data_IF_886506575238
#
_entry.id   IF_886506575238
#
_cell.length_a   1.000
_cell.length_b   1.000
_cell.length_c   1.000
_cell.angle_alpha   90.00
_cell.angle_beta   90.00
_cell.angle_gamma   90.00
#
_symmetry.space_group_name_H-M   'P 1'
#
loop_
_entity.id
_entity.type
_entity.pdbx_description
1 polymer ?
#
# COMPACT_ATOMS: atom_id res chain seq x y z
N UNK A 1 41.43 84.66 -15.53
CA UNK A 1 40.50 84.10 -16.90
C UNK A 1 41.23 83.10 -17.31
N UNK A 2 41.55 81.93 -17.63
CA UNK A 2 41.73 80.79 -17.90
C UNK A 2 40.90 80.04 -18.74
N UNK A 3 41.02 79.81 -20.19
CA UNK A 3 40.02 79.03 -20.69
C UNK A 3 39.75 77.21 -20.19
N UNK A 4 38.49 76.59 -20.58
CA UNK A 4 38.69 75.22 -21.64
C UNK A 4 38.91 74.07 -21.04
N UNK A 5 37.46 73.60 -21.86
CA UNK A 5 37.97 71.89 -22.45
C UNK A 5 37.53 71.03 -21.14
N UNK A 6 36.77 69.92 -21.18
CA UNK A 6 35.80 68.98 -22.15
C UNK A 6 37.27 67.58 -22.24
N UNK A 7 36.60 66.61 -21.39
CA UNK A 7 36.32 65.22 -22.14
C UNK A 7 37.51 64.76 -21.46
N UNK A 8 37.67 63.16 -21.37
CA UNK A 8 36.70 62.36 -21.96
C UNK A 8 35.67 61.20 -21.06
N UNK A 9 34.95 60.23 -21.49
CA UNK A 9 33.93 59.30 -20.98
C UNK A 9 35.12 57.90 -21.07
N UNK A 10 34.27 57.15 -19.94
CA UNK A 10 34.59 56.19 -20.27
C UNK A 10 36.08 54.75 -20.47
N UNK A 11 36.16 53.99 -19.30
CA UNK A 11 36.57 52.68 -19.39
C UNK A 11 35.91 51.84 -18.29
N UNK A 12 35.23 50.88 -18.86
CA UNK A 12 34.59 49.84 -17.99
C UNK A 12 35.48 49.19 -17.63
N UNK A 13 35.63 48.68 -16.30
CA UNK A 13 36.96 47.92 -15.63
C UNK A 13 35.70 46.99 -14.43
N UNK A 14 35.38 45.66 -15.42
CA UNK A 14 35.03 44.45 -14.54
C UNK A 14 36.42 43.94 -13.91
N UNK A 15 36.80 44.13 -12.55
CA UNK A 15 37.18 43.64 -11.80
C UNK A 15 36.72 43.20 -10.63
N UNK A 16 36.54 42.04 -10.42
CA UNK A 16 36.28 40.81 -9.55
C UNK A 16 37.16 41.12 -8.06
N UNK A 17 36.35 41.76 -7.09
CA UNK A 17 36.99 41.26 -5.78
C UNK A 17 35.95 42.10 -5.07
N UNK A 18 35.14 41.33 -4.51
CA UNK A 18 34.73 41.77 -2.83
C UNK A 18 34.90 41.32 -2.10
N UNK A 19 36.30 41.67 -1.41
CA UNK A 19 36.53 40.74 0.27
C UNK A 19 35.18 41.68 1.00
N UNK A 20 34.53 41.17 1.28
CA UNK A 20 33.37 41.09 2.38
C UNK A 20 34.25 40.86 4.25
N UNK A 21 34.70 41.78 4.59
CA UNK A 21 35.22 41.76 6.23
C UNK A 21 34.30 41.14 7.25
N UNK A 22 33.97 39.82 7.50
CA UNK A 22 33.42 39.56 8.50
C UNK A 22 32.82 40.57 10.06
N UNK A 23 31.64 40.09 9.61
CA UNK A 23 30.60 40.81 10.93
C UNK A 23 31.15 39.77 12.31
N UNK A 24 31.67 40.25 13.28
CA UNK A 24 31.97 39.62 14.10
C UNK A 24 30.49 39.38 14.94
N UNK A 25 29.50 38.98 14.79
CA UNK A 25 28.33 37.71 15.37
C UNK A 25 29.18 37.48 17.14
N UNK A 26 28.32 38.00 17.82
CA UNK A 26 28.53 37.96 19.70
C UNK A 26 28.21 36.24 19.59
N UNK A 27 28.89 35.47 20.55
CA UNK A 27 28.65 34.39 21.28
C UNK A 27 26.89 33.98 21.26
N UNK A 28 25.73 33.50 20.25
CA UNK A 28 24.76 32.88 20.61
C UNK A 28 25.07 32.20 21.72
N UNK A 29 24.81 32.68 23.28
CA UNK A 29 24.45 31.74 24.52
C UNK A 29 23.60 31.14 23.67
N UNK A 30 23.62 29.85 23.27
CA UNK A 30 22.50 29.17 23.27
C UNK A 30 21.87 28.85 25.28
N UNK A 31 20.75 29.07 25.42
CA UNK A 31 20.35 29.08 26.30
C UNK A 31 19.64 27.38 26.29
N UNK A 32 19.87 26.31 27.16
CA UNK A 32 19.22 25.23 27.44
C UNK A 32 17.75 25.73 27.67
N UNK A 33 17.46 25.24 26.54
CA UNK A 33 15.71 25.61 26.78
C UNK A 33 16.13 23.96 27.49
N UNK A 34 15.66 23.65 28.65
CA UNK A 34 15.42 22.94 29.52
C UNK A 34 14.01 22.52 29.14
N UNK A 35 13.64 22.06 28.02
CA UNK A 35 12.11 20.98 28.42
C UNK A 35 12.30 20.41 29.75
N UNK A 36 11.06 21.38 30.50
CA UNK A 36 10.56 20.59 31.43
C UNK A 36 9.54 19.79 30.84
N UNK A 37 9.89 18.80 30.87
CA UNK A 37 9.29 17.36 30.18
C UNK A 37 8.62 16.76 31.22
N UNK A 38 8.42 17.12 32.56
CA UNK A 38 8.84 16.29 33.92
C UNK A 38 7.26 16.56 34.31
N UNK A 39 6.52 17.11 34.75
CA UNK A 39 5.92 18.25 35.10
C UNK A 39 3.67 17.87 34.48
N UNK A 40 3.73 17.47 33.11
CA UNK A 40 2.39 17.66 33.00
C UNK A 40 2.30 16.17 31.98
N UNK A 41 2.81 15.04 32.31
CA UNK A 41 2.43 13.78 31.89
C UNK A 41 1.52 13.34 32.42
N UNK A 42 0.10 12.64 31.50
CA UNK A 42 -0.96 12.18 32.29
C UNK A 42 0.08 10.89 32.34
N UNK A 43 -0.52 10.56 33.68
CA UNK A 43 0.51 8.97 34.55
C UNK A 43 0.01 8.24 34.07
N UNK A 44 -0.08 8.11 32.78
CA UNK A 44 0.24 6.45 32.07
C UNK A 44 1.03 5.40 32.93
N UNK A 45 0.76 4.40 33.63
CA UNK A 45 2.05 3.26 34.16
C UNK A 45 2.36 2.50 33.19
N UNK A 46 3.35 3.00 32.40
CA UNK A 46 3.94 2.29 31.50
C UNK A 46 4.43 0.74 32.05
N UNK A 47 5.07 0.69 33.09
CA UNK A 47 5.74 -0.25 33.81
C UNK A 47 4.60 -1.62 33.89
N UNK A 48 3.40 -1.02 34.41
CA UNK A 48 2.33 -1.88 34.97
C UNK A 48 1.24 -2.15 33.66
N UNK A 49 1.27 -1.87 31.92
CA UNK A 49 0.64 -1.69 31.12
C UNK A 49 1.52 -3.06 30.35
N UNK A 50 3.26 -3.03 30.09
CA UNK A 50 3.87 -3.76 30.10
C UNK A 50 3.68 -5.05 30.66
N UNK A 51 3.65 -5.15 31.98
CA UNK A 51 3.25 -6.47 32.50
C UNK A 51 1.76 -6.79 32.29
N UNK A 52 0.82 -6.17 32.09
CA UNK A 52 -0.43 -7.01 31.16
C UNK A 52 -0.24 -7.50 29.83
N UNK A 53 0.71 -6.69 28.81
CA UNK A 53 1.18 -7.00 27.99
C UNK A 53 2.07 -8.26 28.03
N UNK A 54 2.07 -8.65 28.48
CA UNK A 54 3.30 -10.00 28.40
C UNK A 54 2.79 -11.15 28.98
N UNK A 55 1.27 -10.76 29.45
CA UNK A 55 0.41 -12.02 29.99
C UNK A 55 -0.61 -12.50 28.46
N UNK A 56 -0.94 -11.53 27.49
CA UNK A 56 -2.33 -11.51 27.09
C UNK A 56 -1.92 -10.80 25.89
N UNK A 57 -1.01 -9.99 25.37
CA UNK A 57 -0.46 -9.25 24.73
C UNK A 57 -1.63 -7.68 24.75
N UNK A 58 -2.67 -7.82 25.78
CA UNK A 58 -3.52 -6.73 25.93
C UNK A 58 -3.80 -5.73 27.14
N UNK A 59 -3.45 -4.48 26.85
CA UNK A 59 -4.03 -3.36 28.15
C UNK A 59 -4.95 -2.70 28.31
N UNK A 60 -6.20 -2.80 28.62
CA UNK A 60 -7.21 -2.63 28.43
C UNK A 60 -8.56 -2.76 29.87
N UNK A 61 -9.50 -1.96 29.47
CA UNK A 61 -10.65 -2.35 30.55
C UNK A 61 -11.09 -3.64 30.44
N UNK A 62 -11.53 -4.00 31.23
CA UNK A 62 -11.97 -6.05 31.50
C UNK A 62 -13.25 -6.10 30.30
N UNK A 63 -14.05 -5.51 30.13
CA UNK A 63 -14.94 -5.45 29.05
C UNK A 63 -15.24 -6.01 28.40
N UNK A 64 -13.86 -4.90 27.80
CA UNK A 64 -13.27 -5.34 26.12
C UNK A 64 -11.92 -6.28 25.61
N UNK A 65 -11.46 -6.13 26.88
CA UNK A 65 -10.25 -7.41 26.91
C UNK A 65 -10.47 -8.58 26.20
N UNK A 66 -11.54 -9.39 26.31
CA UNK A 66 -11.63 -10.72 25.48
C UNK A 66 -12.46 -10.25 24.06
N UNK A 67 -12.74 -9.34 23.41
CA UNK A 67 -12.48 -8.57 22.36
C UNK A 67 -11.12 -8.61 21.82
N UNK A 68 -10.07 -7.99 22.00
CA UNK A 68 -8.95 -7.35 21.48
C UNK A 68 -7.95 -8.69 22.03
N UNK A 69 -8.30 -9.42 22.48
CA UNK A 69 -7.54 -10.64 22.73
C UNK A 69 -7.44 -11.24 21.57
N UNK A 70 -8.86 -11.75 21.25
CA UNK A 70 -9.06 -12.68 19.93
C UNK A 70 -8.78 -12.16 18.31
N UNK A 71 -8.54 -10.80 18.27
CA UNK A 71 -7.66 -9.55 17.52
C UNK A 71 -6.17 -9.53 17.45
N UNK A 72 -5.27 -9.70 18.82
CA UNK A 72 -4.26 -10.55 18.97
C UNK A 72 -3.68 -11.65 18.31
N UNK A 73 -4.64 -12.41 18.85
CA UNK A 73 -4.63 -14.36 18.30
C UNK A 73 -4.54 -14.51 17.00
N UNK A 74 -5.50 -13.52 16.50
CA UNK A 74 -5.79 -14.12 15.00
C UNK A 74 -4.58 -12.79 14.00
N UNK A 75 -4.32 -12.17 14.78
CA UNK A 75 -3.01 -11.37 13.99
C UNK A 75 -1.52 -12.17 14.24
N UNK A 76 -1.24 -13.12 15.31
CA UNK A 76 -0.43 -13.88 15.31
C UNK A 76 -0.59 -15.14 14.92
N UNK A 77 -1.90 -15.76 14.60
CA UNK A 77 -1.52 -17.04 13.45
C UNK A 77 -1.48 -16.23 12.48
N UNK A 78 -1.52 -15.30 11.88
CA UNK A 78 -0.99 -14.71 10.53
C UNK A 78 0.61 -14.09 10.48
N UNK A 79 1.51 -14.47 12.22
CA UNK A 79 2.75 -14.16 11.73
C UNK A 79 2.99 -13.14 12.61
N UNK A 80 2.41 -11.89 13.07
CA UNK A 80 2.39 -10.73 13.17
C UNK A 80 2.00 -10.95 14.68
N UNK A 81 3.37 -10.18 15.45
CA UNK A 81 3.30 -10.14 16.82
C UNK A 81 2.60 -8.31 17.29
N UNK A 82 1.38 -8.68 17.95
CA UNK A 82 0.54 -7.05 18.07
C UNK A 82 0.32 -7.16 19.68
N UNK A 83 0.41 -5.83 19.92
CA UNK A 83 0.16 -5.51 21.41
C UNK A 83 -1.22 -4.34 21.00
N UNK A 84 -1.81 -4.70 21.89
CA UNK A 84 -2.91 -3.45 22.23
C UNK A 84 -3.51 -3.10 23.42
N UNK A 85 -2.46 -1.49 23.34
CA UNK A 85 -3.43 -0.55 24.53
C UNK A 85 -4.14 -0.28 24.57
N UNK A 86 -5.07 0.03 25.04
CA UNK A 86 -6.61 0.83 25.48
C UNK A 86 -6.64 1.71 26.74
N UNK A 87 -6.43 3.44 26.59
CA UNK A 87 -5.88 4.55 27.17
C UNK A 87 -7.29 4.67 27.74
N UNK A 88 -8.05 4.97 29.06
CA UNK A 88 -9.36 5.13 29.40
C UNK A 88 -9.41 6.96 29.11
N UNK A 89 -8.60 7.52 29.41
CA UNK A 89 -8.43 9.27 29.84
C UNK A 89 -7.57 9.75 28.29
N UNK A 90 -8.28 11.09 27.84
CA UNK A 90 -8.09 11.98 26.89
C UNK A 90 -6.07 11.88 26.94
N UNK A 91 -5.29 12.44 26.33
CA UNK A 91 -3.92 12.72 26.22
C UNK A 91 -4.14 13.84 25.69
N UNK A 92 -3.27 15.27 26.53
CA UNK A 92 -3.64 16.35 26.36
C UNK A 92 -2.76 16.81 24.94
N UNK A 93 -1.89 15.89 24.22
CA UNK A 93 -1.21 15.97 22.99
C UNK A 93 -1.37 14.76 22.13
N UNK A 94 -1.50 15.05 21.06
CA UNK A 94 -1.49 13.39 19.77
C UNK A 94 -0.65 12.80 20.16
N UNK A 95 0.33 13.57 20.45
CA UNK A 95 1.79 12.93 20.00
C UNK A 95 1.85 12.02 20.93
N UNK A 96 1.62 12.07 22.48
CA UNK A 96 1.48 11.29 23.85
C UNK A 96 1.43 9.89 23.60
N UNK A 97 -0.03 9.76 22.64
CA UNK A 97 -0.03 7.94 21.85
C UNK A 97 1.22 7.48 20.78
N UNK A 98 1.81 8.05 20.23
CA UNK A 98 2.91 7.87 19.57
C UNK A 98 3.71 7.23 20.55
N UNK A 99 4.24 8.14 21.28
CA UNK A 99 5.38 8.35 22.13
C UNK A 99 5.21 6.97 22.97
N UNK A 100 4.24 7.05 23.51
CA UNK A 100 4.08 5.81 24.29
C UNK A 100 3.78 4.64 23.58
N UNK A 101 3.30 4.43 22.26
CA UNK A 101 3.93 3.27 21.71
C UNK A 101 4.57 3.04 21.48
N UNK A 102 5.75 3.88 20.78
CA UNK A 102 7.43 4.12 20.71
C UNK A 102 8.11 3.72 22.05
N UNK A 103 7.78 3.88 23.52
CA UNK A 103 8.27 4.09 24.52
C UNK A 103 7.92 1.65 24.66
N UNK A 104 6.29 1.78 24.67
CA UNK A 104 6.35 0.65 24.97
C UNK A 104 7.00 -0.86 24.58
N UNK A 105 6.90 -0.39 22.97
CA UNK A 105 7.13 -1.12 22.06
C UNK A 105 9.36 -1.50 22.41
N UNK A 106 9.83 -0.70 23.08
CA UNK A 106 11.23 -0.83 23.12
C UNK A 106 11.25 -2.27 24.09
N UNK A 107 10.57 -2.68 25.37
CA UNK A 107 10.66 -3.42 26.09
C UNK A 107 9.96 -4.47 25.60
N UNK A 108 8.61 -4.45 24.82
CA UNK A 108 7.36 -5.52 24.18
C UNK A 108 7.85 -5.97 23.26
N UNK A 109 8.52 -5.55 21.67
CA UNK A 109 8.80 -5.55 20.65
C UNK A 109 8.07 -5.81 19.64
N UNK A 110 7.43 -6.20 18.61
CA UNK A 110 6.47 -6.25 17.77
C UNK A 110 6.12 -5.17 16.98
N UNK A 111 4.54 -5.27 17.22
CA UNK A 111 3.71 -3.90 16.63
C UNK A 111 2.65 -3.10 17.67
N UNK A 112 2.85 -1.92 18.56
CA UNK A 112 1.78 -1.99 19.47
C UNK A 112 0.77 -0.58 18.91
N UNK A 113 0.16 -0.73 19.49
CA UNK A 113 -1.42 0.08 19.14
C UNK A 113 -1.84 0.84 20.39
N UNK A 114 -1.86 1.50 20.23
CA UNK A 114 -2.54 2.39 21.96
C UNK A 114 -3.40 3.47 21.35
N UNK A 115 -4.57 3.29 21.78
CA UNK A 115 -6.03 3.34 21.55
C UNK A 115 -6.28 3.96 22.64
N UNK A 116 -6.89 5.38 22.74
CA UNK A 116 -7.44 6.44 23.55
C UNK A 116 -8.81 7.01 23.35
N UNK A 117 -9.47 8.09 23.82
CA UNK A 117 -10.97 8.52 23.45
C UNK A 117 -10.70 9.18 22.22
N UNK A 118 -9.89 10.21 22.45
CA UNK A 118 -9.26 11.17 21.41
C UNK A 118 -8.50 10.84 20.29
N UNK A 119 -7.62 9.74 20.30
CA UNK A 119 -6.69 9.45 19.49
C UNK A 119 -5.98 8.13 19.46
N UNK A 120 -5.07 8.00 18.63
CA UNK A 120 -4.26 6.52 17.98
C UNK A 120 -2.92 6.84 18.45
N UNK A 121 -1.86 5.78 18.62
CA UNK A 121 -0.72 5.87 18.46
C UNK A 121 -0.26 4.71 17.79
N UNK A 122 0.56 4.10 16.98
CA UNK A 122 1.13 2.93 17.38
C UNK A 122 2.91 3.25 16.96
N UNK A 123 3.09 1.85 16.65
CA UNK A 123 5.00 1.74 16.41
C UNK A 123 5.43 0.41 16.43
N UNK A 124 5.70 -0.18 15.16
CA UNK A 124 5.92 -1.42 14.99
C UNK A 124 7.44 -1.50 14.33
N UNK A 125 8.28 -3.05 14.66
CA UNK A 125 9.36 -3.46 13.75
C UNK A 125 9.16 -3.63 12.94
N UNK A 126 7.87 -4.32 12.35
CA UNK A 126 7.95 -5.10 10.69
C UNK A 126 7.28 -4.01 10.06
N UNK A 127 6.40 -2.98 10.11
CA UNK A 127 5.64 -2.45 9.63
C UNK A 127 6.34 -1.12 9.24
N UNK A 128 6.43 -0.41 7.95
CA UNK A 128 6.86 1.20 7.57
C UNK A 128 6.12 2.30 8.64
N UNK A 129 6.45 3.21 8.89
CA UNK A 129 6.12 4.22 8.94
C UNK A 129 4.28 5.08 8.48
N UNK A 130 4.94 4.69 7.06
CA UNK A 130 3.56 4.94 6.21
C UNK A 130 2.71 3.98 6.38
N UNK A 131 2.85 2.58 6.36
CA UNK A 131 1.75 2.20 6.35
C UNK A 131 0.83 1.80 7.68
N UNK A 132 1.87 2.60 9.02
CA UNK A 132 0.89 2.81 9.66
C UNK A 132 0.08 3.82 9.88
N UNK A 133 0.73 5.05 9.66
CA UNK A 133 -0.14 5.62 8.90
C UNK A 133 -1.36 5.84 8.67
N UNK A 134 -1.12 5.23 7.35
CA UNK A 134 -2.46 4.65 6.36
C UNK A 134 -3.42 4.02 6.81
N UNK A 135 -3.08 2.66 7.99
CA UNK A 135 -3.38 1.62 9.26
C UNK A 135 -4.44 2.70 9.98
N UNK A 136 -4.43 3.54 10.12
CA UNK A 136 -4.60 4.62 11.05
C UNK A 136 -5.91 5.87 11.05
N UNK A 137 -5.65 5.55 9.27
CA UNK A 137 -6.94 6.52 8.65
C UNK A 137 -8.05 6.40 9.14
N UNK A 138 -9.22 7.21 9.93
CA UNK A 138 -10.66 6.61 9.66
C UNK A 138 -11.35 5.55 10.29
N UNK A 139 -10.31 5.57 11.32
CA UNK A 139 -10.81 4.07 12.46
C UNK A 139 -11.72 4.67 13.48
N UNK A 140 -12.42 3.58 13.54
CA UNK A 140 -13.34 3.89 14.40
C UNK A 140 -13.34 3.84 16.12
N UNK A 141 -12.40 4.47 16.07
CA UNK A 141 -11.84 5.18 17.33
C UNK A 141 -12.65 4.69 19.06
N UNK A 142 -14.64 4.84 18.55
CA UNK A 142 -15.10 4.99 19.53
C UNK A 142 -15.22 3.76 20.25
N UNK A 143 -14.80 2.29 19.46
CA UNK A 143 -15.00 0.91 19.32
C UNK A 143 -13.53 0.61 19.25
N UNK A 144 -12.87 0.29 20.69
CA UNK A 144 -11.71 0.40 20.46
C UNK A 144 -10.78 -1.41 19.93
N UNK A 145 -11.87 -2.55 19.96
CA UNK A 145 -12.06 -3.96 19.28
C UNK A 145 -12.10 -3.52 17.90
N UNK A 146 -12.99 -2.70 17.51
CA UNK A 146 -13.25 -2.84 16.16
C UNK A 146 -11.99 -1.72 15.39
N UNK A 147 -11.83 -0.57 16.29
CA UNK A 147 -10.63 -0.20 15.57
C UNK A 147 -9.09 -1.16 15.78
N UNK A 148 -8.35 -1.76 16.57
CA UNK A 148 -7.78 -2.88 16.68
C UNK A 148 -7.73 -3.41 15.41
N UNK A 149 -8.79 -4.88 15.08
CA UNK A 149 -9.48 -5.39 14.10
C UNK A 149 -8.97 -4.28 12.66
N UNK A 150 -9.67 -3.13 12.68
CA UNK A 150 -9.33 -1.97 11.72
C UNK A 150 -7.82 -1.96 10.94
N UNK A 151 -6.97 -2.03 11.95
CA UNK A 151 -5.61 -1.27 12.06
C UNK A 151 -4.82 -2.58 11.77
N UNK A 152 -5.20 -3.95 12.42
CA UNK A 152 -4.79 -5.31 11.91
C UNK A 152 -4.50 -5.59 10.55
N UNK A 153 -6.47 -5.86 10.29
CA UNK A 153 -6.47 -5.47 8.56
C UNK A 153 -5.81 -4.90 7.76
N UNK A 154 -6.09 -3.28 7.70
CA UNK A 154 -5.44 -3.04 6.82
C UNK A 154 -3.77 -3.07 6.73
N UNK A 155 -3.10 -2.92 7.79
CA UNK A 155 -1.44 -3.04 7.88
C UNK A 155 -1.15 -4.38 7.76
N UNK A 156 -1.98 -5.83 7.51
CA UNK A 156 -2.04 -7.16 7.13
C UNK A 156 -2.10 -7.35 5.64
N UNK A 157 -3.25 -6.48 5.19
CA UNK A 157 -3.73 -6.93 3.65
C UNK A 157 -2.56 -6.55 2.85
N UNK A 158 -1.32 -5.83 3.20
CA UNK A 158 -0.16 -5.68 2.42
C UNK A 158 0.55 -7.08 1.79
N UNK A 159 -0.41 -8.02 2.48
CA UNK A 159 0.12 -9.30 2.22
C UNK A 159 0.63 -9.01 0.63
N UNK A 160 1.79 -9.28 -0.15
CA UNK A 160 1.88 -9.09 -1.66
C UNK A 160 0.84 -10.30 -2.10
N UNK A 161 -0.40 -9.93 -2.84
CA UNK A 161 -1.22 -11.37 -3.53
C UNK A 161 -0.44 -10.72 -4.81
N UNK A 162 0.32 -12.59 -4.94
CA UNK A 162 1.18 -12.60 -6.38
C UNK A 162 0.59 -12.35 -7.43
N UNK A 163 0.73 -10.88 -8.14
CA UNK A 163 0.44 -10.62 -9.05
C UNK A 163 1.32 -11.39 -10.73
N UNK A 164 1.88 -11.52 -10.31
CA UNK A 164 2.67 -12.71 -11.03
C UNK A 164 1.75 -14.05 -11.20
N UNK A 165 1.80 -14.45 -10.45
CA UNK A 165 0.26 -15.76 -10.19
C UNK A 165 -0.53 -15.46 -11.12
N UNK A 166 -1.56 -14.19 -10.58
CA UNK A 166 -2.59 -14.21 -10.65
C UNK A 166 -2.57 -13.60 -12.61
N UNK A 167 -1.29 -12.74 -12.74
CA UNK A 167 -1.29 -12.18 -14.51
C UNK A 167 -0.52 -13.82 -14.98
N UNK A 168 0.02 -14.35 -14.48
CA UNK A 168 0.35 -16.38 -15.40
C UNK A 168 -0.92 -16.89 -15.20
N UNK A 169 -1.34 -16.90 -14.51
CA UNK A 169 -3.02 -18.07 -14.78
C UNK A 169 -4.00 -17.03 -15.81
N UNK A 170 -4.04 -15.48 -15.88
CA UNK A 170 -4.62 -14.92 -16.60
C UNK A 170 -4.34 -15.35 -18.53
N UNK A 171 -3.25 -15.39 -18.43
CA UNK A 171 -2.64 -15.70 -19.99
C UNK A 171 -2.61 -17.15 -20.36
N UNK A 172 -2.63 -17.54 -18.91
CA UNK A 172 -2.82 -19.36 -19.66
C UNK A 172 -4.56 -19.73 -20.22
N UNK A 173 -5.29 -18.95 -19.22
CA UNK A 173 -6.68 -18.95 -19.65
C UNK A 173 -6.72 -18.55 -20.76
N UNK A 174 -6.16 -17.22 -21.07
CA UNK A 174 -6.01 -16.69 -22.13
C UNK A 174 -5.73 -17.45 -23.52
N UNK A 175 -4.52 -17.96 -23.13
CA UNK A 175 -4.25 -18.61 -24.51
C UNK A 175 -4.91 -20.40 -24.09
N UNK A 176 -5.69 -20.61 -23.57
CA UNK A 176 -6.72 -21.43 -23.69
C UNK A 176 -7.23 -21.52 -24.57
N UNK A 177 -8.20 -20.18 -24.16
CA UNK A 177 -9.41 -19.60 -24.88
C UNK A 177 -9.21 -19.45 -26.13
N UNK A 178 -7.63 -19.19 -26.29
CA UNK A 178 -7.48 -18.83 -28.01
C UNK A 178 -7.39 -19.85 -28.82
N UNK A 179 -6.68 -20.98 -27.81
CA UNK A 179 -6.38 -22.40 -28.51
C UNK A 179 -7.93 -22.88 -28.96
N UNK A 180 -9.03 -23.14 -27.76
CA UNK A 180 -10.36 -23.40 -27.75
C UNK A 180 -10.69 -23.11 -29.12
N UNK A 181 -11.05 -21.66 -29.31
CA UNK A 181 -11.50 -20.97 -30.55
C UNK A 181 -11.12 -21.03 -31.99
N UNK A 182 -9.68 -21.26 -31.81
CA UNK A 182 -9.05 -21.69 -33.63
C UNK A 182 -9.01 -23.84 -33.79
N UNK A 183 -9.17 -24.10 -32.59
CA UNK A 183 -9.98 -25.87 -33.29
C UNK A 183 -11.21 -25.57 -33.88
N UNK A 184 -11.91 -24.84 -33.00
CA UNK A 184 -13.64 -24.89 -33.46
C UNK A 184 -13.68 -24.09 -34.76
N UNK A 185 -12.62 -22.95 -34.81
CA UNK A 185 -12.63 -22.19 -36.06
C UNK A 185 -12.82 -23.17 -36.96
N UNK A 186 -11.06 -23.74 -37.21
CA UNK A 186 -10.99 -24.58 -38.03
C UNK A 186 -11.60 -25.60 -38.58
N UNK A 187 -12.56 -26.55 -37.48
CA UNK A 187 -13.08 -27.62 -37.68
C UNK A 187 -14.41 -27.08 -38.42
N UNK A 188 -14.82 -25.97 -38.17
CA UNK A 188 -15.93 -25.34 -38.82
C UNK A 188 -16.02 -25.11 -40.32
N UNK A 189 -14.72 -24.94 -40.51
CA UNK A 189 -13.71 -24.57 -42.29
C UNK A 189 -14.18 -25.92 -42.82
N UNK A 190 -13.42 -26.76 -41.79
CA UNK A 190 -13.30 -28.07 -42.72
C UNK A 190 -15.05 -28.89 -43.17
N UNK A 191 -15.82 -28.62 -41.99
CA UNK A 191 -16.75 -29.11 -42.60
C UNK A 191 -17.69 -28.17 -43.62
N UNK A 192 -17.84 -27.13 -43.62
CA UNK A 192 -18.11 -26.57 -44.84
C UNK A 192 -17.06 -27.34 -46.33
N UNK A 193 -16.00 -26.94 -46.00
CA UNK A 193 -14.87 -27.60 -47.10
C UNK A 193 -15.42 -29.22 -47.66
N UNK A 194 -15.84 -29.95 -46.66
CA UNK A 194 -16.10 -31.32 -46.88
C UNK A 194 -17.88 -31.27 -47.76
N UNK A 195 -18.82 -30.30 -47.19
CA UNK A 195 -19.79 -29.95 -47.58
C UNK A 195 -20.25 -29.83 -49.45
N UNK A 196 -19.01 -29.02 -49.69
CA UNK A 196 -19.23 -28.38 -51.07
C UNK A 196 -18.11 -29.42 -52.06
N UNK A 197 -17.57 -30.38 -51.29
CA UNK A 197 -16.63 -31.55 -52.04
C UNK A 197 -18.06 -32.24 -52.18
N UNK A 198 -18.71 -32.77 -51.13
CA UNK A 198 -19.93 -33.57 -51.46
C UNK A 198 -21.19 -33.28 -52.17
N UNK A 199 -20.95 -31.66 -52.19
CA UNK A 199 -22.26 -31.40 -53.90
C UNK A 199 -21.74 -31.36 -54.87
N UNK A 200 -20.09 -30.70 -54.85
CA UNK A 200 -19.49 -31.28 -56.08
C UNK A 200 -18.88 -32.14 -57.33
N UNK A 201 -19.58 -33.54 -56.13
CA UNK A 201 -19.12 -35.05 -56.12
C UNK A 201 -20.53 -35.54 -56.78
N UNK A 202 -21.75 -34.83 -55.93
CA UNK A 202 -22.61 -34.75 -56.45
C UNK A 202 -23.78 -34.75 -57.85
N UNK A 203 -22.99 -33.74 -58.15
CA UNK A 203 -23.68 -32.98 -59.47
C UNK A 203 -22.14 -33.49 -60.38
N UNK A 204 -21.52 -33.85 -60.46
CA UNK A 204 -20.65 -34.71 -61.92
C UNK A 204 -21.19 -36.22 -61.71
N UNK A 205 -21.86 -36.84 -60.89
CA UNK A 205 -22.22 -38.14 -60.82
C UNK A 205 -23.90 -37.82 -61.56
N UNK A 206 -24.52 -37.07 -61.32
CA UNK A 206 -25.39 -36.66 -62.18
C UNK A 206 -25.32 -35.88 -63.62
N UNK A 207 -24.43 -35.31 -63.95
CA UNK A 207 -23.98 -34.94 -64.97
C UNK A 207 -23.96 -36.37 -66.19
N UNK A 208 -22.79 -37.66 -65.33
CA UNK A 208 -22.42 -38.60 -66.10
C UNK A 208 -23.82 -39.40 -66.48
N UNK A 209 -24.51 -39.74 -65.51
CA UNK A 209 -26.01 -40.04 -65.51
C UNK A 209 -26.89 -39.66 -66.38
N UNK A 210 -26.43 -38.45 -66.68
CA UNK A 210 -27.55 -37.58 -67.74
C UNK A 210 -27.00 -37.95 -69.17
N UNK A 211 -25.50 -38.33 -69.73
CA UNK A 211 -24.83 -38.43 -70.67
C UNK A 211 -24.96 -39.58 -71.07
N UNK A 212 -25.71 -40.63 -70.49
CA UNK A 212 -25.45 -42.10 -71.06
C UNK A 212 -26.77 -42.63 -71.39
N UNK A 213 -28.32 -41.45 -71.35
CA UNK A 213 -29.49 -41.79 -72.15
C UNK A 213 -29.47 -41.14 -72.91
N UNK A 214 -28.60 -40.40 -73.63
CA UNK A 214 -28.72 -39.87 -74.96
C UNK A 214 -27.82 -40.78 -76.39
N UNK A 215 -28.30 -42.30 -76.36
CA UNK A 215 -28.22 -43.08 -77.48
C UNK A 215 -29.15 -42.55 -78.44
N UNK A 216 -28.39 -42.98 -79.65
CA UNK A 216 -28.91 -42.27 -80.87
C UNK A 216 -30.05 -43.28 -81.54
N UNK A 217 -31.09 -43.23 -81.51
CA UNK A 217 -32.45 -43.55 -81.99
C UNK A 217 -32.43 -43.68 -83.58
N UNK A 218 -32.50 -44.06 -84.82
CA UNK A 218 -32.37 -44.31 -85.62
C UNK A 218 -33.59 -43.42 -86.49
N UNK A 219 -33.55 -43.12 -87.73
CA UNK A 219 -33.77 -43.81 -89.17
C UNK A 219 -33.19 -42.69 -90.08
#
# INVERSE_FOLDING_TARGET
MTPGQMSPASTVGYATDVTATPAHLGPFAARPMVADTSGDQPTVDIPAIENDLRDDHVSAPADITPGLVRVVADARDHGHQLNVVVLTEPQPVFTHYRDFATEIRHDTGGTVIVLGPDGVGSSSADFSRVQLEQAQDNLKISDPTVAAQQMVDRVTDQTPVPWTVVTVCLIVVMILGAVIARVRQLRARAAVDNADSDDAEVASASARRGSASNGPDGV
#
